data_IF_683671021884
#
_entry.id   IF_683671021884
#
_cell.length_a   1.000
_cell.length_b   1.000
_cell.length_c   1.000
_cell.angle_alpha   90.00
_cell.angle_beta   90.00
_cell.angle_gamma   90.00
#
_symmetry.space_group_name_H-M   'P 1'
#
loop_
_entity.id
_entity.type
_entity.pdbx_description
1 polymer ?
#
# COMPACT_ATOMS: atom_id res chain seq x y z
N UNK A 1 -6.66 -13.81 -9.32
CA UNK A 1 -4.73 -14.22 -9.64
C UNK A 1 -3.78 -14.32 -8.07
N UNK A 2 -3.68 -13.37 -7.70
CA UNK A 2 -2.81 -13.16 -6.63
C UNK A 2 -2.76 -14.81 -5.61
N UNK A 3 -4.22 -14.86 -5.13
CA UNK A 3 -4.57 -16.27 -3.81
C UNK A 3 -3.74 -17.54 -4.87
N UNK A 4 -3.92 -17.65 -6.40
CA UNK A 4 -3.61 -18.60 -7.41
C UNK A 4 -2.58 -18.50 -7.27
N UNK A 5 -1.86 -17.56 -6.97
CA UNK A 5 -0.14 -17.80 -7.43
C UNK A 5 0.46 -18.14 -6.23
N UNK A 6 -0.13 -17.71 -4.97
CA UNK A 6 0.46 -18.34 -3.51
C UNK A 6 0.09 -19.73 -3.35
N UNK A 7 -0.98 -19.97 -3.47
CA UNK A 7 -1.50 -21.39 -3.27
C UNK A 7 -0.87 -22.32 -4.10
N UNK A 8 -0.34 -22.58 -5.42
CA UNK A 8 -0.05 -23.32 -6.80
C UNK A 8 1.63 -22.89 -6.56
N UNK A 9 2.11 -21.80 -5.52
CA UNK A 9 3.57 -21.58 -5.53
C UNK A 9 4.08 -21.23 -4.10
N UNK A 10 3.52 -22.14 -2.98
CA UNK A 10 3.61 -21.49 -1.67
C UNK A 10 5.16 -20.99 -1.00
N UNK A 11 6.00 -20.91 -1.67
CA UNK A 11 7.29 -20.75 -1.66
C UNK A 11 7.87 -19.06 -1.94
N UNK A 12 8.50 -17.94 -0.93
CA UNK A 12 8.09 -17.89 0.19
C UNK A 12 6.35 -17.83 0.61
N UNK A 13 5.61 -18.20 1.64
CA UNK A 13 4.71 -17.88 1.64
C UNK A 13 3.67 -16.55 1.87
N UNK A 14 2.96 -15.95 1.05
CA UNK A 14 2.48 -14.67 1.29
C UNK A 14 0.73 -14.43 2.05
N UNK A 15 0.47 -15.48 2.19
CA UNK A 15 -0.79 -15.48 3.24
C UNK A 15 -0.34 -16.55 4.55
N UNK A 16 -1.50 -16.17 5.30
CA UNK A 16 -1.00 -17.09 6.93
C UNK A 16 -1.12 -18.68 6.77
N UNK A 17 -1.23 -19.35 7.39
CA UNK A 17 -1.81 -20.43 7.03
C UNK A 17 -3.16 -20.73 7.85
N UNK A 18 -3.06 -20.03 8.72
CA UNK A 18 -4.26 -20.24 10.22
C UNK A 18 -5.55 -19.74 8.98
N UNK A 19 -6.75 -20.54 9.42
CA UNK A 19 -7.87 -20.20 8.49
C UNK A 19 -8.38 -18.63 9.14
N UNK A 20 -8.45 -18.46 10.71
CA UNK A 20 -8.44 -17.33 11.14
C UNK A 20 -7.76 -16.00 10.72
N UNK A 21 -6.32 -15.99 10.47
CA UNK A 21 -5.65 -14.97 9.71
C UNK A 21 -5.28 -14.38 8.52
N UNK A 22 -5.82 -16.33 7.72
CA UNK A 22 -6.18 -15.95 6.38
C UNK A 22 -7.37 -14.72 6.23
N UNK A 23 -8.55 -15.08 6.73
CA UNK A 23 -9.78 -14.48 7.02
C UNK A 23 -9.39 -12.87 7.03
N UNK A 24 -9.13 -13.14 8.38
CA UNK A 24 -8.10 -11.08 8.42
C UNK A 24 -7.44 -11.20 7.41
N UNK A 25 -6.77 -11.30 6.37
CA UNK A 25 -5.84 -11.24 5.67
C UNK A 25 -6.60 -10.23 4.48
N UNK A 26 -7.77 -11.29 4.33
CA UNK A 26 -8.41 -11.24 3.16
C UNK A 26 -9.46 -9.92 3.06
N UNK A 27 -9.81 -9.76 4.16
CA UNK A 27 -11.03 -8.72 5.07
C UNK A 27 -9.79 -6.90 4.86
N UNK A 28 -8.31 -7.10 5.19
CA UNK A 28 -7.83 -6.10 4.74
C UNK A 28 -7.42 -5.95 3.66
N UNK A 29 -7.38 -6.92 2.97
CA UNK A 29 -7.27 -6.41 1.40
C UNK A 29 -8.72 -5.83 0.21
N UNK A 30 -9.68 -6.82 1.16
CA UNK A 30 -10.63 -5.81 0.45
C UNK A 30 -11.03 -4.66 1.22
N UNK A 31 -10.83 -4.13 2.51
CA UNK A 31 -10.94 -3.04 2.76
C UNK A 31 -9.83 -1.92 2.14
N UNK A 32 -8.98 -2.28 2.02
CA UNK A 32 -7.60 -1.27 1.39
C UNK A 32 -8.29 -1.01 -0.25
N UNK A 33 -8.84 -2.44 -0.86
CA UNK A 33 -9.72 -1.78 -2.00
C UNK A 33 -10.86 -0.93 -2.35
N UNK A 34 -11.36 -1.26 -1.26
CA UNK A 34 -12.99 -0.29 -1.06
C UNK A 34 -12.70 1.12 -0.67
N UNK A 35 -12.02 1.39 0.30
CA UNK A 35 -11.48 2.12 1.30
C UNK A 35 -10.67 3.66 0.45
N UNK A 36 -9.58 2.74 0.30
CA UNK A 36 -8.06 3.60 -0.71
C UNK A 36 -8.45 4.10 -2.00
N UNK A 37 -8.56 2.36 -2.43
CA UNK A 37 -8.42 2.86 -4.00
C UNK A 37 -9.97 3.36 -4.84
N UNK A 38 -10.27 2.93 -4.41
CA UNK A 38 -11.91 4.04 -4.27
C UNK A 38 -11.54 5.61 -4.30
N UNK A 39 -10.80 6.28 -3.54
CA UNK A 39 -10.05 7.24 -3.20
C UNK A 39 -8.89 7.76 -4.43
N UNK A 40 -8.40 6.25 -4.34
CA UNK A 40 -7.41 7.08 -5.73
C UNK A 40 -8.05 6.79 -7.03
N UNK A 41 -9.14 6.21 -7.17
CA UNK A 41 -9.86 6.33 -8.46
C UNK A 41 -10.36 7.95 -8.34
N UNK A 42 -11.41 8.11 -7.61
CA UNK A 42 -11.56 9.78 -7.41
C UNK A 42 -10.58 10.53 -7.38
N UNK A 43 -9.22 10.77 -6.95
CA UNK A 43 -8.41 11.56 -7.37
C UNK A 43 -7.95 11.56 -9.10
N UNK A 44 -8.28 10.31 -9.83
CA UNK A 44 -7.41 10.50 -11.41
C UNK A 44 -8.74 10.38 -12.11
N UNK A 45 -10.42 10.48 -11.95
CA UNK A 45 -11.27 10.23 -12.90
C UNK A 45 -11.96 11.53 -12.16
N UNK A 46 -11.89 12.18 -11.14
CA UNK A 46 -13.31 12.83 -10.70
C UNK A 46 -12.92 14.37 -10.83
N UNK A 47 -13.87 15.49 -10.30
CA UNK A 47 -13.71 16.68 -10.93
C UNK A 47 -12.33 17.52 -10.01
N UNK A 48 -12.04 18.55 -10.14
CA UNK A 48 -10.25 19.08 -8.85
C UNK A 48 -11.06 19.04 -7.98
N UNK A 49 -12.20 19.54 -7.34
CA UNK A 49 -12.75 19.83 -6.03
C UNK A 49 -13.08 18.19 -5.38
N UNK A 50 -13.55 17.45 -6.13
CA UNK A 50 -13.29 15.95 -5.56
C UNK A 50 -12.31 15.37 -5.39
N UNK A 51 -10.83 15.16 -6.38
CA UNK A 51 -9.70 14.77 -6.25
C UNK A 51 -8.99 15.87 -5.14
N UNK A 52 -9.24 17.01 -4.69
CA UNK A 52 -8.80 17.77 -3.64
C UNK A 52 -9.32 16.71 -2.19
N UNK A 53 -10.64 16.43 -2.55
CA UNK A 53 -11.41 16.09 -0.75
C UNK A 53 -10.74 14.66 -0.84
N UNK A 54 -10.39 13.81 -1.94
CA UNK A 54 -10.10 12.37 -1.92
C UNK A 54 -8.33 12.50 -1.75
N UNK A 55 -7.52 13.59 -1.88
CA UNK A 55 -6.05 13.60 -1.37
C UNK A 55 -6.25 13.58 0.02
N UNK A 56 -7.25 14.71 0.18
CA UNK A 56 -7.16 15.07 1.86
C UNK A 56 -7.70 13.85 2.52
N UNK A 57 -8.53 13.36 2.33
CA UNK A 57 -9.12 11.76 2.91
C UNK A 57 -8.30 10.83 2.72
N UNK A 58 -7.51 10.25 1.55
CA UNK A 58 -6.56 9.52 1.68
C UNK A 58 -5.18 9.60 2.53
N UNK A 59 -5.11 10.82 2.77
CA UNK A 59 -3.39 11.77 3.54
C UNK A 59 -4.35 10.91 4.50
N UNK A 60 -5.37 11.29 5.17
CA UNK A 60 -5.10 11.04 6.71
C UNK A 60 -5.74 10.00 7.11
N UNK A 61 -6.38 8.93 6.11
CA UNK A 61 -6.55 7.55 6.52
C UNK A 61 -4.75 7.06 6.97
N UNK A 62 -4.41 7.40 5.21
CA UNK A 62 -3.23 6.59 5.57
C UNK A 62 -2.06 6.70 6.70
N UNK A 63 -2.25 8.45 7.34
CA UNK A 63 -1.94 8.64 8.75
C UNK A 63 -2.03 8.12 9.62
N UNK A 64 -3.43 7.79 9.66
CA UNK A 64 -4.28 7.43 10.88
C UNK A 64 -3.60 5.29 11.19
N UNK A 65 -3.45 4.71 10.23
CA UNK A 65 -2.73 3.80 10.51
C UNK A 65 -1.53 3.41 11.10
N UNK A 66 -0.78 4.95 10.91
CA UNK A 66 0.58 4.78 11.42
C UNK A 66 1.37 4.19 12.49
N UNK A 67 0.22 4.36 13.58
CA UNK A 67 0.84 3.47 14.33
C UNK A 67 1.22 1.83 14.81
N UNK A 68 0.03 1.15 13.39
CA UNK A 68 0.45 0.24 13.43
C UNK A 68 2.08 -0.47 12.77
N UNK A 69 2.92 0.47 12.03
CA UNK A 69 4.06 0.08 11.46
C UNK A 69 4.91 0.43 13.27
N UNK A 70 4.70 1.00 14.01
CA UNK A 70 5.58 0.80 15.28
C UNK A 70 5.46 0.00 15.63
N UNK A 71 4.55 -1.17 15.86
CA UNK A 71 4.38 -2.63 16.47
C UNK A 71 4.87 -3.70 15.42
N UNK A 72 4.18 -3.01 13.86
CA UNK A 72 4.49 -4.51 12.93
C UNK A 72 5.71 -3.79 12.22
N UNK A 73 6.47 -4.47 11.34
CA UNK A 73 7.42 -4.22 10.30
C UNK A 73 6.98 -4.37 8.85
N UNK A 74 5.37 -5.14 8.65
CA UNK A 74 4.96 -4.77 7.49
C UNK A 74 3.12 -4.53 7.86
N UNK A 75 2.04 -4.55 7.38
CA UNK A 75 0.99 -4.19 8.01
C UNK A 75 0.03 -5.44 8.30
N UNK A 76 -0.38 -5.47 10.03
CA UNK A 76 -0.82 -5.91 10.45
C UNK A 76 -0.08 -7.29 11.00
N UNK A 77 1.46 -7.41 10.28
CA UNK A 77 2.07 -8.85 10.15
C UNK A 77 3.82 -8.60 10.67
N UNK A 78 3.93 -9.62 10.95
CA UNK A 78 5.84 -9.63 11.38
C UNK A 78 6.63 -9.62 10.03
N UNK A 79 5.73 -10.42 9.16
CA UNK A 79 6.13 -10.68 7.76
C UNK A 79 5.52 -10.88 6.41
N UNK A 80 6.48 -10.35 5.24
CA UNK A 80 5.61 -9.25 4.37
C UNK A 80 4.44 -10.65 3.70
N UNK A 81 3.63 -9.60 3.29
CA UNK A 81 1.93 -10.90 2.73
C UNK A 81 1.76 -10.11 1.27
N UNK A 82 0.38 -11.04 1.24
CA UNK A 82 -0.55 -9.94 0.07
C UNK A 82 -1.03 -8.51 0.69
N UNK A 83 -1.04 -8.40 1.43
CA UNK A 83 -1.91 -7.22 2.12
C UNK A 83 -0.86 -6.47 1.70
N UNK A 84 0.54 -6.48 2.00
CA UNK A 84 1.54 -5.56 1.78
C UNK A 84 1.69 -5.14 0.09
N UNK A 85 1.42 -6.63 -0.56
CA UNK A 85 1.32 -6.51 -1.79
C UNK A 85 0.05 -5.61 -2.59
N UNK A 86 -0.67 -5.56 -1.82
CA UNK A 86 -2.21 -4.53 -2.28
C UNK A 86 -1.54 -2.71 -1.81
N UNK A 87 -1.44 -2.83 -0.91
CA UNK A 87 -0.63 -1.49 0.02
C UNK A 87 0.62 -0.96 -1.00
N UNK A 88 1.63 -1.19 -1.40
CA UNK A 88 2.95 -1.23 -1.73
C UNK A 88 2.35 -0.20 -2.98
N UNK A 89 1.74 -0.71 -4.06
CA UNK A 89 1.43 -0.05 -5.34
C UNK A 89 0.62 0.65 -5.25
N UNK A 90 -0.80 1.50 -4.35
CA UNK A 90 -0.49 2.81 -4.20
C UNK A 90 0.08 3.69 -3.49
N UNK A 91 1.21 3.45 -2.51
CA UNK A 91 2.03 4.14 -1.39
C UNK A 91 2.82 4.67 -2.63
N UNK A 92 3.09 3.77 -3.67
CA UNK A 92 4.40 4.56 -4.58
C UNK A 92 4.12 5.61 -5.45
N UNK A 93 2.41 5.20 -5.83
CA UNK A 93 2.07 6.47 -6.19
C UNK A 93 1.63 7.68 -5.85
N UNK A 94 1.54 7.80 -5.02
CA UNK A 94 1.14 9.07 -3.68
C UNK A 94 2.27 10.48 -4.62
N UNK A 95 2.82 10.25 -4.74
CA UNK A 95 3.82 11.53 -5.65
C UNK A 95 2.73 12.31 -7.07
N UNK A 96 2.15 11.21 -8.06
CA UNK A 96 1.92 11.25 -8.97
C UNK A 96 0.23 11.95 -8.53
N UNK A 97 -0.13 11.06 -7.11
CA UNK A 97 -1.50 11.51 -6.80
C UNK A 97 -1.46 12.43 -5.93
N UNK A 98 -0.51 13.46 -5.76
CA UNK A 98 -0.16 14.73 -5.23
C UNK A 98 -0.66 14.56 -4.09
N UNK A 99 -0.40 13.39 -2.94
CA UNK A 99 -0.88 13.16 -1.73
C UNK A 99 0.74 13.47 -1.39
N UNK A 100 1.06 14.26 -0.06
CA UNK A 100 1.99 13.71 0.55
C UNK A 100 1.88 13.93 1.94
N UNK A 101 3.00 12.86 2.73
CA UNK A 101 2.73 12.27 4.11
C UNK A 101 3.57 13.06 4.57
N UNK A 102 2.94 14.30 5.59
CA UNK A 102 3.43 14.89 6.25
C UNK A 102 2.74 14.96 7.54
N UNK A 103 3.29 15.56 8.85
CA UNK A 103 2.65 15.61 10.31
C UNK A 103 3.01 14.00 11.53
N UNK A 104 2.18 13.76 12.10
CA UNK A 104 2.34 12.71 12.72
C UNK A 104 1.92 11.50 12.32
N UNK A 105 2.54 10.65 12.69
CA UNK A 105 2.75 9.14 12.02
C UNK A 105 3.80 9.06 10.53
N UNK A 106 3.66 10.17 9.72
CA UNK A 106 4.69 10.04 8.45
C UNK A 106 5.85 9.59 8.39
N UNK A 107 6.78 9.67 9.82
CA UNK A 107 7.94 8.78 9.65
C UNK A 107 7.69 7.52 9.78
N UNK A 108 6.62 6.78 10.52
CA UNK A 108 6.75 5.45 10.95
C UNK A 108 5.92 4.50 9.15
N UNK A 109 5.54 5.21 8.24
CA UNK A 109 4.71 5.14 7.46
C UNK A 109 5.63 5.19 6.42
N UNK A 110 6.96 6.32 5.97
CA UNK A 110 7.50 6.48 5.51
C UNK A 110 8.57 5.18 5.50
N UNK A 111 9.09 4.64 6.72
CA UNK A 111 9.77 3.58 7.24
C UNK A 111 9.64 2.16 6.40
N UNK A 112 8.21 2.26 6.36
CA UNK A 112 7.24 1.28 6.15
C UNK A 112 7.63 1.11 4.40
N UNK A 113 7.24 2.04 4.13
CA UNK A 113 7.66 2.45 2.65
C UNK A 113 8.81 2.26 2.09
N UNK A 114 9.70 2.84 2.42
CA UNK A 114 10.91 2.04 2.42
C UNK A 114 11.84 1.04 2.48
N UNK A 115 11.30 0.36 4.04
CA UNK A 115 11.34 -1.53 3.99
C UNK A 115 10.51 -2.06 2.61
N UNK A 116 9.53 -1.44 2.13
CA UNK A 116 8.99 -2.42 0.98
C UNK A 116 9.33 -1.98 -0.09
N UNK A 117 9.60 -0.73 -0.43
CA UNK A 117 10.26 -0.38 -1.71
C UNK A 117 11.50 -0.77 -2.48
N UNK A 118 12.21 -1.07 -1.03
CA UNK A 118 13.88 -1.68 -0.64
C UNK A 118 13.85 -3.09 -1.38
N UNK A 119 12.65 -3.84 -1.34
CA UNK A 119 12.67 -5.19 -1.60
C UNK A 119 12.85 -5.69 -3.13
N UNK A 120 13.61 -6.82 -3.45
CA UNK A 120 14.33 -7.00 -4.67
C UNK A 120 13.08 -7.42 -5.79
N UNK A 121 11.88 -8.10 -4.82
CA UNK A 121 11.11 -8.51 -5.77
C UNK A 121 9.91 -7.06 -6.11
N UNK A 122 9.57 -5.89 -5.01
CA UNK A 122 9.36 -4.98 -5.42
C UNK A 122 9.74 -4.06 -6.64
N UNK A 123 11.24 -3.93 -6.68
CA UNK A 123 12.04 -3.70 -7.69
C UNK A 123 11.90 -3.89 -8.72
N UNK A 124 11.95 -5.21 -9.00
CA UNK A 124 11.99 -5.97 -10.31
C UNK A 124 10.05 -6.10 -10.73
N UNK A 125 9.19 -5.89 -9.65
CA UNK A 125 8.28 -5.64 -10.44
C UNK A 125 7.46 -4.10 -11.17
N UNK A 126 8.47 -2.99 -10.54
CA UNK A 126 8.04 -2.20 -11.26
C UNK A 126 8.49 -1.43 -12.73
N UNK A 127 7.57 -1.28 -13.62
CA UNK A 127 7.45 -1.12 -14.99
C UNK A 127 8.45 0.49 -15.01
N UNK A 128 8.76 0.39 -16.27
CA UNK A 128 9.99 1.59 -16.53
C UNK A 128 8.94 3.03 -16.60
N UNK A 129 7.66 3.16 -16.66
CA UNK A 129 6.56 4.00 -16.25
C UNK A 129 6.10 4.29 -14.81
N UNK A 130 6.48 3.27 -14.57
CA UNK A 130 6.11 3.11 -12.56
C UNK A 130 7.37 3.50 -11.82
N UNK A 131 8.84 3.57 -12.23
CA UNK A 131 9.94 4.38 -12.01
C UNK A 131 10.07 5.47 -12.39
N UNK A 132 9.51 6.13 -13.26
CA UNK A 132 9.58 7.22 -13.46
C UNK A 132 8.44 8.03 -12.73
N UNK A 133 7.80 7.60 -12.27
CA UNK A 133 6.89 8.45 -11.35
C UNK A 133 7.60 8.98 -9.98
N UNK A 134 8.78 8.38 -9.45
CA UNK A 134 9.51 9.12 -8.44
C UNK A 134 10.40 9.30 -8.68
N UNK A 135 11.35 9.09 -10.13
CA UNK A 135 12.62 10.10 -10.89
C UNK A 135 12.48 11.21 -10.82
N UNK A 136 11.54 11.87 -11.12
CA UNK A 136 11.01 13.40 -11.79
C UNK A 136 10.71 14.26 -10.99
N UNK A 137 11.50 14.06 -9.61
CA UNK A 137 11.74 15.39 -8.79
C UNK A 137 12.78 15.71 -8.38
N UNK A 138 14.15 16.09 -9.24
CA UNK A 138 15.37 16.62 -8.94
C UNK A 138 15.19 18.14 -9.49
#
# INVERSE_FOLDING_TARGET
IMEYLDERFPHPPLMPVYPVARGESRLYMQRIEKDWYSLMNTIQSGTAAQADAARKQLREELLAIAPVFTQKPYFLSDEFSLVDCYLAPLLWRLPVLGVELVGAGAKALKGYMTRVFERDSFLASLTEAEREMRLGRG
#
